data_IF_368954409600
#
_entry.id   IF_368954409600
#
_cell.length_a   1.000
_cell.length_b   1.000
_cell.length_c   1.000
_cell.angle_alpha   90.00
_cell.angle_beta   90.00
_cell.angle_gamma   90.00
#
_symmetry.space_group_name_H-M   'P 1'
#
loop_
_entity.id
_entity.type
_entity.pdbx_description
1 polymer ?
#
# COMPACT_ATOMS: atom_id res chain seq x y z
N UNK A 1 -0.68 4.71 -23.52
CA UNK A 1 -2.14 4.59 -23.70
C UNK A 1 -1.80 5.22 -25.48
N UNK A 2 -3.13 4.78 -26.05
CA UNK A 2 -3.53 4.99 -27.18
C UNK A 2 -3.49 6.69 -27.25
N UNK A 3 -3.15 7.42 -28.20
CA UNK A 3 -3.14 8.84 -28.41
C UNK A 3 -4.42 9.76 -28.24
N UNK A 4 -5.09 9.09 -28.59
CA UNK A 4 -6.84 9.07 -29.07
C UNK A 4 -7.32 9.18 -27.42
N UNK A 5 -6.95 8.19 -26.50
CA UNK A 5 -7.44 8.21 -25.03
C UNK A 5 -6.65 9.55 -24.80
N UNK A 6 -5.59 9.57 -24.24
CA UNK A 6 -4.93 11.19 -24.15
C UNK A 6 -5.62 12.01 -24.12
N UNK A 7 -6.12 12.54 -25.81
CA UNK A 7 -6.98 13.96 -26.40
C UNK A 7 -8.46 13.29 -25.62
N UNK A 8 -8.87 12.52 -25.71
CA UNK A 8 -10.09 12.43 -24.70
C UNK A 8 -10.23 12.58 -23.06
N UNK A 9 -9.02 12.67 -22.56
CA UNK A 9 -8.92 12.81 -21.26
C UNK A 9 -9.37 14.26 -20.65
N UNK A 10 -9.68 14.54 -19.77
CA UNK A 10 -9.93 15.87 -19.21
C UNK A 10 -8.90 16.69 -18.75
N UNK A 11 -8.67 17.81 -19.13
CA UNK A 11 -7.64 18.35 -17.92
C UNK A 11 -7.47 18.39 -16.46
N UNK A 12 -8.37 18.23 -16.05
CA UNK A 12 -8.68 17.56 -15.05
C UNK A 12 -8.26 16.46 -14.00
N UNK A 13 -8.66 15.62 -15.39
CA UNK A 13 -7.79 14.33 -15.18
C UNK A 13 -6.31 14.14 -15.39
N UNK A 14 -5.75 14.91 -16.27
CA UNK A 14 -4.22 15.17 -16.49
C UNK A 14 -3.41 15.62 -15.21
N UNK A 15 -4.00 16.14 -14.84
CA UNK A 15 -3.79 17.34 -13.12
C UNK A 15 -3.54 16.79 -12.44
N UNK A 16 -4.84 15.13 -12.00
CA UNK A 16 -4.91 14.09 -10.75
C UNK A 16 -3.88 13.22 -11.41
N UNK A 17 -3.53 13.24 -12.83
CA UNK A 17 -1.76 12.33 -13.08
C UNK A 17 -1.00 12.69 -12.43
N UNK A 18 -0.44 14.10 -12.50
CA UNK A 18 0.36 14.93 -12.01
C UNK A 18 0.84 14.73 -10.70
N UNK A 19 -0.37 14.89 -10.27
CA UNK A 19 -0.41 15.13 -8.64
C UNK A 19 0.03 14.06 -8.23
N UNK A 20 -0.79 12.87 -8.77
CA UNK A 20 -0.63 11.47 -7.86
C UNK A 20 1.05 11.07 -7.84
N UNK A 21 1.18 10.64 -9.64
CA UNK A 21 2.68 10.73 -9.31
C UNK A 21 3.95 11.37 -8.27
N UNK A 22 3.57 13.17 -8.30
CA UNK A 22 4.84 13.45 -7.47
C UNK A 22 4.13 13.05 -6.09
N UNK A 23 3.05 12.78 -5.41
CA UNK A 23 2.60 12.46 -4.24
C UNK A 23 3.21 10.71 -4.11
N UNK A 24 3.49 10.14 -5.30
CA UNK A 24 3.68 8.72 -5.24
C UNK A 24 5.62 9.03 -5.11
N UNK A 25 6.09 9.60 -5.77
CA UNK A 25 7.61 9.61 -5.70
C UNK A 25 7.66 10.51 -4.17
N UNK A 26 7.30 11.29 -3.59
CA UNK A 26 7.38 11.74 -2.06
C UNK A 26 7.21 10.45 -1.23
N UNK A 27 6.03 9.86 -1.57
CA UNK A 27 5.85 9.22 -0.23
C UNK A 27 6.99 7.89 -0.03
N UNK A 28 7.09 7.50 -1.45
CA UNK A 28 8.06 5.87 -1.66
C UNK A 28 9.33 6.28 -1.11
N UNK A 29 10.06 7.85 -1.40
CA UNK A 29 11.43 8.66 -1.54
C UNK A 29 11.26 8.49 0.27
N UNK A 30 10.27 8.73 0.94
CA UNK A 30 10.62 8.72 2.43
C UNK A 30 10.65 7.88 3.28
N UNK A 31 9.87 6.83 3.33
CA UNK A 31 9.54 5.89 4.25
C UNK A 31 10.06 5.08 4.43
N UNK A 32 10.87 4.27 3.05
CA UNK A 32 11.96 3.51 3.80
C UNK A 32 13.01 3.75 4.29
N UNK A 33 13.30 5.00 4.31
CA UNK A 33 14.73 5.98 4.81
C UNK A 33 14.39 6.39 6.26
N UNK A 34 13.13 6.34 6.49
CA UNK A 34 12.46 6.31 7.64
C UNK A 34 12.82 5.63 9.22
N UNK A 35 12.83 4.19 8.21
CA UNK A 35 13.26 3.27 9.16
C UNK A 35 15.03 3.63 9.60
N UNK A 36 15.35 3.96 8.52
CA UNK A 36 16.83 3.53 8.57
C UNK A 36 17.12 4.74 9.37
N UNK A 37 16.83 6.05 9.38
CA UNK A 37 17.21 7.23 9.96
C UNK A 37 16.75 7.14 11.61
N UNK A 38 15.78 6.14 11.95
CA UNK A 38 15.14 6.10 12.97
C UNK A 38 16.19 4.92 13.97
N UNK A 39 16.47 3.98 13.11
CA UNK A 39 17.67 2.96 13.71
C UNK A 39 19.12 3.59 13.64
N UNK A 40 19.45 4.23 12.31
CA UNK A 40 20.91 4.31 12.09
C UNK A 40 21.09 5.37 12.92
N UNK A 41 20.48 6.61 12.85
CA UNK A 41 21.17 7.98 12.88
C UNK A 41 20.34 8.40 14.53
N UNK A 42 19.08 7.75 15.11
CA UNK A 42 18.67 7.92 16.27
C UNK A 42 19.10 6.84 17.34
N UNK A 43 19.56 5.96 16.75
CA UNK A 43 19.76 4.73 16.95
C UNK A 43 18.67 3.50 17.71
N UNK A 44 17.40 4.07 17.58
CA UNK A 44 16.44 3.06 18.33
C UNK A 44 16.17 1.81 17.69
N UNK A 45 15.40 0.48 18.41
CA UNK A 45 15.27 -0.51 17.97
C UNK A 45 14.69 -0.87 16.74
N UNK A 46 14.56 -1.88 15.82
CA UNK A 46 13.48 -1.74 14.62
C UNK A 46 12.22 -1.98 15.31
N UNK A 47 11.72 -2.57 16.22
CA UNK A 47 10.77 -2.60 17.40
C UNK A 47 9.43 -0.93 16.92
N UNK A 48 11.04 -0.16 18.21
CA UNK A 48 10.10 1.35 18.16
C UNK A 48 10.12 2.11 16.85
N UNK A 49 11.21 2.06 15.73
CA UNK A 49 10.57 2.46 14.29
C UNK A 49 9.76 1.63 14.23
N UNK A 50 9.30 0.18 13.87
CA UNK A 50 8.20 -0.07 13.43
C UNK A 50 6.70 0.16 14.14
N UNK A 51 6.49 0.68 15.60
CA UNK A 51 5.82 1.40 16.03
C UNK A 51 5.66 2.83 15.78
N UNK A 52 6.12 3.59 15.54
CA UNK A 52 6.05 4.93 14.32
C UNK A 52 5.39 4.18 13.06
N UNK A 53 5.99 3.73 12.13
CA UNK A 53 5.35 3.23 11.00
C UNK A 53 4.00 2.53 11.53
N UNK A 54 3.71 1.82 11.87
CA UNK A 54 2.43 1.26 12.77
C UNK A 54 1.49 2.44 13.06
N UNK A 55 1.72 2.99 13.78
CA UNK A 55 0.74 4.05 13.80
C UNK A 55 0.61 5.24 12.99
N UNK A 56 1.27 5.33 12.50
CA UNK A 56 1.21 6.26 10.81
C UNK A 56 -0.07 5.15 9.48
N UNK A 57 0.63 3.57 9.83
CA UNK A 57 -0.31 2.66 9.13
C UNK A 57 -1.62 2.90 9.37
N UNK A 58 -1.87 2.70 10.41
CA UNK A 58 -2.93 2.82 11.43
C UNK A 58 -3.73 3.80 10.95
N UNK A 59 -3.08 4.96 11.00
CA UNK A 59 -3.61 6.36 11.11
C UNK A 59 -4.04 6.82 9.71
N UNK A 60 -3.85 5.96 8.72
CA UNK A 60 -4.12 6.47 7.22
C UNK A 60 -4.91 4.84 6.99
N UNK A 61 -5.00 3.81 6.79
CA UNK A 61 -5.92 2.59 6.40
C UNK A 61 -6.86 2.66 7.22
N UNK A 62 -6.75 2.82 9.22
CA UNK A 62 -7.84 2.61 10.08
C UNK A 62 -8.81 3.98 9.87
N UNK A 63 -8.55 5.02 9.45
CA UNK A 63 -9.25 6.38 9.08
C UNK A 63 -9.91 6.46 7.92
N UNK A 64 -9.13 5.63 6.91
CA UNK A 64 -9.75 5.67 4.99
C UNK A 64 -11.20 5.75 5.33
N UNK A 65 -12.31 5.29 5.82
CA UNK A 65 -13.32 4.71 5.83
C UNK A 65 -13.84 6.45 6.41
N UNK A 66 -13.46 7.20 7.22
CA UNK A 66 -14.08 8.19 8.00
C UNK A 66 -13.50 9.63 6.80
N UNK A 67 -12.23 9.18 6.18
CA UNK A 67 -11.77 10.36 5.01
C UNK A 67 -12.88 10.20 4.07
N UNK A 68 -13.34 9.24 3.44
CA UNK A 68 -14.23 9.08 2.55
C UNK A 68 -15.77 9.82 2.86
N UNK A 69 -16.06 9.46 4.22
CA UNK A 69 -17.40 10.17 4.71
C UNK A 69 -17.24 11.71 4.59
N UNK A 70 -16.39 12.20 5.71
CA UNK A 70 -15.67 13.51 4.73
C UNK A 70 -15.89 14.07 3.61
N UNK A 71 -14.83 13.58 3.08
CA UNK A 71 -14.92 13.90 1.01
C UNK A 71 -16.19 13.93 0.76
N UNK A 72 -17.59 12.91 0.87
CA UNK A 72 -18.72 12.75 0.50
C UNK A 72 -19.64 14.29 1.07
N UNK A 73 -18.76 14.69 2.24
CA UNK A 73 -19.84 15.82 2.89
C UNK A 73 -19.24 17.09 2.60
N UNK A 74 -18.06 17.12 2.75
CA UNK A 74 -17.74 18.62 2.15
C UNK A 74 -16.95 18.45 0.80
N UNK A 75 -17.05 17.60 -0.05
CA UNK A 75 -16.74 17.87 -1.60
C UNK A 75 -15.20 17.05 -1.52
N UNK A 76 -15.17 16.46 -2.77
CA UNK A 76 -13.66 15.67 -3.02
C UNK A 76 -12.69 16.65 -3.28
N UNK A 77 -12.68 17.92 -4.03
CA UNK A 77 -11.34 18.96 -4.06
C UNK A 77 -11.09 19.11 -2.20
N UNK A 78 -12.22 19.59 -1.54
CA UNK A 78 -11.09 20.03 -0.42
C UNK A 78 -10.91 19.51 0.66
N UNK A 79 -11.66 18.23 0.55
CA UNK A 79 -10.68 17.14 1.20
C UNK A 79 -9.35 16.50 0.67
N UNK A 80 -9.50 16.56 -0.19
CA UNK A 80 -8.01 16.33 -0.77
C UNK A 80 -7.08 17.07 -0.47
N UNK A 81 -7.16 18.62 -0.66
CA UNK A 81 -6.59 19.64 -0.53
C UNK A 81 -6.15 19.72 1.44
N UNK A 82 -7.25 19.46 1.93
CA UNK A 82 -6.92 19.51 3.65
C UNK A 82 -5.99 18.10 3.68
N UNK A 83 -6.09 17.00 3.36
CA UNK A 83 -5.27 15.25 3.03
C UNK A 83 -3.95 15.91 3.20
N UNK A 84 -3.80 16.63 1.76
CA UNK A 84 -2.86 16.85 0.71
C UNK A 84 -1.94 17.24 1.92
N UNK A 85 -2.40 19.01 3.08
CA UNK A 85 -1.55 19.86 3.18
C UNK A 85 -1.91 19.32 5.26
N UNK A 86 -2.23 18.89 5.08
CA UNK A 86 -1.83 17.79 6.59
C UNK A 86 -0.80 16.59 6.14
N UNK A 87 -0.50 15.76 5.70
CA UNK A 87 0.52 15.01 4.85
C UNK A 87 1.48 16.06 4.35
N UNK A 88 1.42 17.23 3.99
CA UNK A 88 2.69 18.12 4.04
C UNK A 88 3.82 18.35 5.37
N UNK A 89 3.01 18.83 6.34
CA UNK A 89 3.20 19.46 7.26
C UNK A 89 3.79 17.94 8.17
N UNK A 90 3.12 16.81 8.25
CA UNK A 90 3.12 15.59 8.59
C UNK A 90 5.11 15.21 8.53
N UNK A 91 4.89 15.02 7.01
CA UNK A 91 6.18 14.84 6.07
C UNK A 91 7.49 16.16 6.62
N UNK A 92 7.26 17.14 6.40
CA UNK A 92 7.94 18.01 7.16
C UNK A 92 8.51 17.88 8.45
N UNK A 93 7.61 17.93 9.28
CA UNK A 93 8.14 17.82 11.02
C UNK A 93 9.23 16.63 10.99
N UNK A 94 8.99 15.53 10.02
CA UNK A 94 10.01 14.39 10.38
C UNK A 94 11.32 14.98 10.53
N UNK A 95 11.79 16.36 9.99
CA UNK A 95 12.79 17.47 9.51
C UNK A 95 13.19 17.35 10.96
N UNK A 96 12.26 17.85 11.86
CA UNK A 96 12.40 18.84 12.95
C UNK A 96 12.24 17.73 14.39
N UNK A 97 11.94 16.56 14.13
CA UNK A 97 11.58 15.79 15.54
C UNK A 97 12.95 15.48 16.26
N UNK A 98 13.01 15.84 17.28
CA UNK A 98 14.16 15.56 18.55
C UNK A 98 13.56 14.72 19.59
N UNK A 99 12.74 14.79 19.79
CA UNK A 99 11.88 13.62 21.05
C UNK A 99 11.23 12.87 20.42
N UNK A 100 11.30 11.58 21.23
CA UNK A 100 10.66 9.94 20.68
C UNK A 100 8.92 10.71 20.25
N UNK A 101 8.17 11.65 21.06
CA UNK A 101 6.81 11.39 20.55
C UNK A 101 6.54 12.90 19.62
N UNK A 102 7.20 13.80 18.96
CA UNK A 102 7.44 14.09 17.70
C UNK A 102 7.44 13.40 16.76
N UNK A 103 8.21 12.66 16.24
CA UNK A 103 7.82 11.13 15.84
C UNK A 103 6.37 10.62 15.51
N UNK A 104 5.59 9.86 16.84
CA UNK A 104 4.42 9.64 16.74
C UNK A 104 3.41 11.05 16.15
N UNK A 105 3.47 11.92 16.22
CA UNK A 105 2.76 13.23 16.34
C UNK A 105 2.97 13.48 14.35
N UNK A 106 4.21 13.47 14.29
CA UNK A 106 4.85 13.78 12.68
C UNK A 106 3.86 12.11 12.06
N UNK A 107 3.80 10.90 12.61
CA UNK A 107 3.37 9.58 11.87
C UNK A 107 1.97 10.07 11.91
N UNK A 108 1.14 10.51 13.17
CA UNK A 108 -0.24 10.34 13.30
C UNK A 108 -0.67 11.68 11.88
N UNK A 109 0.27 12.76 11.97
CA UNK A 109 -0.55 13.57 11.05
C UNK A 109 -0.22 13.03 9.52
N UNK A 110 0.86 12.88 9.36
CA UNK A 110 1.18 11.94 7.79
C UNK A 110 -0.15 11.16 7.41
N UNK A 111 -0.25 10.22 8.54
CA UNK A 111 -1.44 9.43 8.14
C UNK A 111 -2.49 9.03 7.89
N UNK A 112 -3.08 10.50 9.08
CA UNK A 112 -4.32 11.15 8.76
C UNK A 112 -4.55 11.82 7.54
N UNK A 113 -3.53 12.35 7.08
CA UNK A 113 -3.68 13.67 5.44
C UNK A 113 -3.96 12.50 4.65
N UNK A 114 -3.24 11.33 4.44
CA UNK A 114 -3.67 10.25 3.71
C UNK A 114 -5.02 9.36 3.69
N UNK A 115 -5.08 9.26 4.99
CA UNK A 115 -6.68 9.38 5.36
C UNK A 115 -7.50 9.53 4.75
N UNK A 116 -7.60 11.14 4.50
CA UNK A 116 -8.72 12.14 3.67
C UNK A 116 -8.11 12.12 2.15
N UNK A 117 -6.92 12.11 1.63
CA UNK A 117 -7.23 12.17 -0.03
C UNK A 117 -6.94 11.24 -0.32
N UNK A 118 -6.87 9.81 -0.04
CA UNK A 118 -6.85 9.30 -1.13
C UNK A 118 -8.19 8.40 -1.26
N UNK A 119 -9.01 8.29 -0.48
CA UNK A 119 -10.52 7.83 -1.15
C UNK A 119 -11.26 9.10 -2.28
N UNK A 120 -10.78 10.25 -1.19
CA UNK A 120 -11.27 11.45 -1.96
C UNK A 120 -10.46 12.11 -3.37
N UNK A 121 -9.55 11.50 -3.65
CA UNK A 121 -8.39 11.36 -4.98
C UNK A 121 -9.32 10.25 -5.78
N UNK A 122 -9.34 8.94 -5.56
CA UNK A 122 -10.12 7.59 -6.14
C UNK A 122 -11.70 8.52 -6.48
N UNK A 123 -12.93 8.55 -5.76
CA UNK A 123 -13.90 9.07 -6.06
C UNK A 123 -13.40 10.37 -7.17
N UNK A 124 -12.79 11.40 -7.03
CA UNK A 124 -12.32 12.59 -7.66
C UNK A 124 -12.04 12.09 -9.51
N UNK A 125 -10.92 10.99 -9.85
CA UNK A 125 -10.99 10.18 -10.41
C UNK A 125 -12.16 9.73 -11.41
N UNK A 126 -12.95 8.97 -10.41
CA UNK A 126 -14.22 7.95 -10.97
C UNK A 126 -15.24 9.13 -11.54
N UNK A 127 -14.94 10.43 -10.83
CA UNK A 127 -16.79 11.53 -11.08
C UNK A 127 -16.04 12.18 -12.34
N UNK A 128 -15.13 12.84 -12.87
CA UNK A 128 -14.22 13.55 -13.64
C UNK A 128 -14.14 12.45 -15.13
N UNK A 129 -13.78 11.19 -14.94
CA UNK A 129 -13.64 10.41 -15.96
C UNK A 129 -14.71 10.07 -16.43
N UNK A 130 -15.03 10.58 -18.18
CA UNK A 130 -16.30 9.59 -18.64
C UNK A 130 -16.10 8.30 -18.81
N UNK A 131 -16.93 7.87 -18.49
CA UNK A 131 -18.00 6.10 -18.68
C UNK A 131 -16.99 5.43 -19.61
N UNK A 132 -16.91 6.04 -20.79
CA UNK A 132 -16.15 5.35 -21.60
C UNK A 132 -14.68 4.99 -22.01
N UNK A 133 -13.79 6.11 -21.23
CA UNK A 133 -12.16 5.50 -21.08
C UNK A 133 -11.75 5.29 -19.77
N UNK A 134 -12.97 5.17 -18.62
CA UNK A 134 -12.76 4.95 -16.99
C UNK A 134 -11.68 3.67 -17.05
N UNK A 135 -11.78 2.76 -17.48
CA UNK A 135 -10.43 1.56 -17.59
C UNK A 135 -9.22 1.75 -18.05
N UNK A 136 -9.26 2.88 -19.35
CA UNK A 136 -7.98 3.41 -19.52
C UNK A 136 -7.58 4.06 -19.02
N UNK A 137 -8.16 5.30 -18.17
CA UNK A 137 -7.70 6.11 -17.26
C UNK A 137 -7.31 5.54 -15.92
N UNK A 138 -8.18 4.39 -15.47
CA UNK A 138 -7.49 3.91 -13.89
C UNK A 138 -6.08 3.45 -14.15
N UNK A 139 -6.16 2.04 -15.58
CA UNK A 139 -4.93 1.69 -15.98
C UNK A 139 -3.87 2.45 -16.27
N UNK A 140 -3.60 3.90 -16.78
CA UNK A 140 -2.54 4.51 -17.14
C UNK A 140 -2.38 5.33 -15.52
N UNK A 141 -3.79 6.10 -14.70
CA UNK A 141 -3.24 6.21 -13.44
C UNK A 141 -2.16 5.05 -12.86
N UNK A 142 -2.56 3.75 -12.89
CA UNK A 142 -1.29 2.23 -12.12
C UNK A 142 -0.33 2.65 -12.61
N UNK A 143 -0.07 3.04 -13.62
CA UNK A 143 1.54 2.88 -14.64
C UNK A 143 1.73 4.18 -14.01
N UNK A 144 1.77 5.34 -14.27
CA UNK A 144 1.94 6.65 -13.64
C UNK A 144 2.13 6.71 -12.02
N UNK A 145 1.73 5.40 -11.16
CA UNK A 145 2.12 5.45 -9.86
C UNK A 145 3.30 4.36 -9.70
N UNK A 146 3.20 3.51 -10.77
CA UNK A 146 4.58 2.93 -10.87
C UNK A 146 5.67 3.51 -11.04
N UNK A 147 5.58 4.08 -12.06
CA UNK A 147 6.71 5.07 -12.51
C UNK A 147 7.57 5.91 -11.49
N UNK A 148 6.24 6.98 -10.44
CA UNK A 148 6.66 7.32 -9.10
C UNK A 148 7.06 6.88 -8.35
N UNK A 149 6.94 5.13 -8.35
CA UNK A 149 7.59 4.48 -6.98
C UNK A 149 9.16 4.23 -7.35
N UNK A 150 9.67 3.85 -8.71
CA UNK A 150 10.82 4.00 -9.47
C UNK A 150 11.78 5.30 -8.77
N UNK A 151 11.41 6.28 -9.53
CA UNK A 151 11.53 7.05 -9.64
C UNK A 151 11.97 7.85 -8.00
N UNK A 152 11.32 7.38 -6.68
CA UNK A 152 11.11 8.04 -5.69
C UNK A 152 12.56 7.20 -4.76
N UNK A 153 13.10 5.78 -5.44
CA UNK A 153 14.08 5.04 -5.55
C UNK A 153 15.13 5.64 -4.96
N UNK A 154 15.58 6.65 -6.33
CA UNK A 154 16.52 7.19 -7.14
C UNK A 154 16.40 8.51 -6.16
N UNK A 155 15.46 9.09 -5.96
CA UNK A 155 15.36 10.61 -5.42
C UNK A 155 15.59 10.46 -3.74
N UNK A 156 14.88 9.12 -3.12
CA UNK A 156 14.74 8.57 -1.90
C UNK A 156 16.25 7.96 -1.40
N UNK A 157 17.49 7.68 -2.18
CA UNK A 157 18.54 6.97 -1.94
C UNK A 157 19.37 8.45 -2.19
N UNK A 158 19.39 9.20 -3.03
CA UNK A 158 20.30 10.63 -3.68
C UNK A 158 20.24 11.51 -2.36
N UNK A 159 18.83 11.82 -1.72
CA UNK A 159 18.42 12.35 -0.81
C UNK A 159 18.58 11.70 0.68
N UNK A 160 18.73 10.59 1.30
CA UNK A 160 19.22 10.00 2.02
C UNK A 160 20.78 9.98 2.21
N UNK A 161 21.41 10.18 1.09
CA UNK A 161 22.54 9.33 1.09
C UNK A 161 23.24 11.31 2.08
N UNK A 162 22.83 12.14 1.56
CA UNK A 162 23.10 13.85 2.38
C UNK A 162 22.72 14.02 3.56
N UNK A 163 21.53 13.80 3.87
CA UNK A 163 20.81 13.89 5.04
C UNK A 163 19.40 13.93 5.37
N UNK A 164 18.50 12.83 5.98
CA UNK A 164 17.47 12.71 6.25
C UNK A 164 16.58 13.99 6.45
N UNK A 165 17.01 14.76 7.24
CA UNK A 165 16.30 15.98 7.11
C UNK A 165 15.83 16.73 5.52
N UNK A 166 16.48 16.42 4.59
CA UNK A 166 16.52 17.12 3.26
C UNK A 166 15.26 16.02 2.48
N UNK A 167 15.67 15.14 2.66
CA UNK A 167 14.39 14.35 2.27
C UNK A 167 13.15 14.56 2.81
N UNK A 168 12.94 14.90 4.09
CA UNK A 168 11.53 15.01 4.64
C UNK A 168 11.02 15.96 4.19
N UNK A 169 11.98 17.64 4.16
CA UNK A 169 11.19 18.33 3.66
C UNK A 169 11.26 18.42 2.22
N UNK A 170 11.63 17.73 1.64
CA UNK A 170 11.54 17.19 0.10
C UNK A 170 10.50 16.88 -0.12
N UNK A 171 9.74 15.92 0.93
CA UNK A 171 8.51 14.95 0.56
C UNK A 171 7.55 15.92 0.86
N UNK A 172 7.67 16.58 2.22
CA UNK A 172 6.72 17.57 2.64
C UNK A 172 6.38 18.73 1.37
N UNK A 173 7.13 19.17 0.92
CA UNK A 173 7.31 20.59 -0.30
C UNK A 173 6.18 19.94 -1.47
N UNK A 174 6.67 18.34 -1.49
CA UNK A 174 6.28 17.60 -2.99
C UNK A 174 4.57 17.68 -2.56
N UNK A 175 3.95 17.35 -1.39
CA UNK A 175 2.81 17.19 -0.96
C UNK A 175 2.17 18.69 -0.67
N UNK A 176 2.95 19.48 -0.45
CA UNK A 176 2.71 21.10 -0.06
C UNK A 176 2.71 21.70 -1.72
N UNK A 177 3.11 21.37 -2.63
CA UNK A 177 2.83 21.92 -4.00
C UNK A 177 2.09 21.20 -4.54
N UNK A 178 1.57 19.69 -4.62
CA UNK A 178 0.39 19.02 -5.08
C UNK A 178 -0.96 19.88 -4.18
N UNK A 179 -1.11 20.11 -3.06
CA UNK A 179 -1.90 20.95 -1.98
C UNK A 179 -2.19 22.41 -2.87
N UNK A 180 -0.92 23.22 -3.71
CA UNK A 180 -1.93 24.52 -3.84
C UNK A 180 -1.84 24.13 -5.47
N UNK A 181 -1.24 22.97 -6.25
CA UNK A 181 -2.04 22.81 -7.82
C UNK A 181 -3.12 22.38 -7.67
N UNK A 182 -3.59 21.65 -6.82
CA UNK A 182 -5.48 21.42 -6.73
C UNK A 182 -5.77 22.38 -6.57
N UNK A 183 -5.48 23.19 -5.79
CA UNK A 183 -6.33 24.08 -4.95
C UNK A 183 -6.89 25.64 -6.51
N UNK A 184 -5.23 25.44 -6.76
CA UNK A 184 -5.72 26.76 -7.76
C UNK A 184 -6.65 25.95 -9.39
N UNK A 185 -6.24 24.79 -10.00
CA UNK A 185 -6.33 24.24 -11.37
C UNK A 185 -7.09 23.13 -10.71
N UNK A 186 -8.07 22.69 -9.75
CA UNK A 186 -8.75 21.79 -10.16
C UNK A 186 -9.88 21.95 -9.78
N UNK A 187 -10.69 21.58 -10.71
CA UNK A 187 -12.14 22.46 -10.49
C UNK A 187 -13.25 21.79 -9.03
N UNK A 188 -14.18 22.61 -8.61
CA UNK A 188 -15.01 22.40 -8.17
C UNK A 188 -15.78 20.67 -7.99
N UNK A 189 -15.36 19.33 -7.24
CA UNK A 189 -16.17 18.51 -7.46
C UNK A 189 -16.64 18.31 -6.01
N UNK A 190 -18.59 18.34 -6.81
CA UNK A 190 -19.25 18.05 -5.93
C UNK A 190 -19.46 16.43 -5.33
N UNK A 191 -19.93 16.57 -4.11
CA UNK A 191 -19.86 15.55 -3.78
C UNK A 191 -21.43 14.57 -4.09
N UNK A 192 -21.20 13.11 -4.43
CA UNK A 192 -22.01 12.55 -4.56
C UNK A 192 -23.21 12.31 -3.85
N UNK A 193 -24.74 13.07 -3.60
CA UNK A 193 -24.96 12.48 -2.73
C UNK A 193 -25.96 10.55 -2.62
N UNK A 194 -24.96 10.23 -1.95
CA UNK A 194 -25.72 8.58 -1.48
C UNK A 194 -26.21 9.06 -0.44
N UNK A 195 -27.98 8.92 -0.85
CA UNK A 195 -28.85 9.19 0.18
C UNK A 195 -29.06 7.53 0.75
N UNK A 196 -28.34 6.40 0.75
CA UNK A 196 -27.88 5.25 1.27
C UNK A 196 -27.38 5.62 2.55
N UNK A 197 -27.71 4.65 3.80
CA UNK A 197 -27.12 4.79 4.83
C UNK A 197 -26.02 4.25 5.17
N UNK A 198 -24.86 4.95 5.34
CA UNK A 198 -23.86 4.02 5.17
C UNK A 198 -23.91 3.13 6.36
N UNK A 199 -24.05 3.21 7.59
CA UNK A 199 -23.98 2.56 8.96
C UNK A 199 -25.24 1.00 8.30
N UNK A 200 -25.93 1.29 7.48
CA UNK A 200 -26.44 0.26 7.23
C UNK A 200 -25.58 -0.50 5.68
N UNK A 201 -24.93 -0.32 5.09
CA UNK A 201 -24.42 -0.71 4.34
C UNK A 201 -22.89 -1.75 4.81
N UNK A 202 -22.59 -1.00 6.43
CA UNK A 202 -21.47 -1.31 6.81
C UNK A 202 -22.31 -2.48 7.84
N UNK A 203 -23.02 -2.50 8.51
CA UNK A 203 -23.95 -3.71 9.30
C UNK A 203 -23.73 -4.67 8.08
N UNK A 204 -24.21 -4.75 6.73
CA UNK A 204 -24.89 -5.71 6.20
C UNK A 204 -23.00 -6.49 6.09
N UNK A 205 -22.12 -6.09 5.61
CA UNK A 205 -20.95 -6.48 5.68
C UNK A 205 -20.54 -7.49 6.64
N UNK A 206 -20.58 -6.87 7.94
CA UNK A 206 -20.57 -7.65 9.76
C UNK A 206 -21.49 -9.28 9.94
N UNK A 207 -22.00 -9.03 8.54
CA UNK A 207 -22.85 -10.37 8.72
C UNK A 207 -22.99 -11.03 7.60
N UNK A 208 -22.13 -10.55 6.97
CA UNK A 208 -20.88 -11.47 5.62
C UNK A 208 -20.13 -12.40 6.31
N UNK A 209 -20.17 -13.27 7.02
CA UNK A 209 -19.18 -14.26 7.57
C UNK A 209 -17.88 -14.62 6.28
N UNK A 210 -18.24 -14.65 5.27
CA UNK A 210 -17.57 -15.30 4.19
C UNK A 210 -16.33 -14.52 4.10
N UNK A 211 -17.11 -12.98 3.87
CA UNK A 211 -16.19 -12.15 3.68
C UNK A 211 -15.42 -11.56 4.56
N UNK A 212 -16.06 -11.58 6.45
CA UNK A 212 -15.11 -11.45 7.01
C UNK A 212 -13.92 -12.36 7.44
N UNK A 213 -13.92 -13.90 6.91
CA UNK A 213 -13.07 -14.71 7.28
C UNK A 213 -11.70 -14.19 6.02
N UNK A 214 -12.36 -13.78 5.02
CA UNK A 214 -11.82 -13.58 4.21
C UNK A 214 -10.58 -12.50 4.16
N UNK A 215 -11.28 -11.37 4.91
CA UNK A 215 -11.03 -9.74 5.17
C UNK A 215 -9.72 -10.34 6.25
N UNK A 216 -10.03 -11.29 6.99
CA UNK A 216 -9.08 -11.88 8.31
C UNK A 216 -7.98 -12.31 7.62
N UNK A 217 -8.14 -13.09 6.67
CA UNK A 217 -6.79 -14.31 6.33
C UNK A 217 -6.13 -13.21 5.24
N UNK A 218 -6.51 -12.22 4.68
CA UNK A 218 -6.04 -10.93 4.26
C UNK A 218 -4.52 -10.24 5.02
N UNK A 219 -5.07 -10.20 6.34
CA UNK A 219 -3.99 -9.77 7.36
C UNK A 219 -2.81 -10.10 6.93
N UNK A 220 -3.11 -11.67 6.98
CA UNK A 220 -1.10 -12.44 7.10
C UNK A 220 -0.69 -12.02 5.89
N UNK A 221 -1.44 -11.74 4.48
CA UNK A 221 -1.19 -10.97 3.28
C UNK A 221 -0.07 -9.86 3.44
N UNK A 222 -1.13 -9.47 3.91
CA UNK A 222 -0.68 -7.71 3.98
C UNK A 222 0.35 -7.39 5.12
N UNK A 223 0.25 -8.79 6.34
CA UNK A 223 1.90 -8.59 7.04
C UNK A 223 2.98 -8.80 5.81
N UNK A 224 3.01 -9.83 5.19
CA UNK A 224 4.22 -10.31 4.45
C UNK A 224 4.19 -9.28 3.40
N UNK A 225 3.46 -8.32 2.72
CA UNK A 225 3.61 -7.50 2.04
C UNK A 225 4.28 -6.25 2.74
N UNK A 226 4.05 -5.55 3.94
CA UNK A 226 4.44 -4.68 4.75
C UNK A 226 5.57 -4.64 5.39
N UNK A 227 6.43 -6.19 5.16
CA UNK A 227 7.89 -6.00 5.09
C UNK A 227 8.72 -5.21 4.68
N UNK A 228 8.66 -4.95 3.36
CA UNK A 228 9.02 -4.00 2.22
C UNK A 228 9.15 -2.24 2.89
N UNK A 229 8.78 -2.09 3.86
CA UNK A 229 8.86 -0.83 4.17
C UNK A 229 9.64 -0.78 5.53
N UNK A 230 9.81 -2.25 6.46
CA UNK A 230 10.72 -1.92 7.58
C UNK A 230 12.25 -3.18 7.52
N UNK A 231 11.58 -4.68 7.18
CA UNK A 231 12.58 -5.14 7.51
C UNK A 231 13.45 -5.43 6.68
N UNK A 232 12.87 -5.47 5.39
CA UNK A 232 13.64 -5.14 4.23
C UNK A 232 14.77 -4.31 4.12
N UNK A 233 14.67 -3.29 4.58
CA UNK A 233 15.36 -2.09 4.14
C UNK A 233 15.93 -2.41 5.35
N UNK A 234 15.92 -2.76 6.27
CA UNK A 234 16.84 -2.84 7.43
C UNK A 234 17.81 -4.09 7.32
N UNK A 235 17.37 -4.99 6.48
CA UNK A 235 18.33 -6.43 6.98
C UNK A 235 19.34 -5.82 5.27
N UNK A 236 18.89 -5.00 4.55
CA UNK A 236 19.87 -4.44 3.17
C UNK A 236 21.17 -3.84 4.15
N UNK A 237 20.35 -2.89 5.01
CA UNK A 237 21.75 -1.46 5.76
C UNK A 237 22.61 -2.58 6.59
N UNK A 238 21.74 -3.60 7.25
CA UNK A 238 22.90 -4.79 8.54
C UNK A 238 23.63 -5.40 7.64
N UNK A 239 23.55 -6.01 6.21
CA UNK A 239 24.26 -6.68 5.30
C UNK A 239 25.27 -6.07 4.58
N UNK A 240 24.58 -4.79 3.76
CA UNK A 240 25.68 -3.73 2.87
C UNK A 240 26.01 -2.80 3.55
N UNK A 241 25.68 -2.40 5.04
CA UNK A 241 26.30 -0.98 5.34
C UNK A 241 26.12 0.03 4.36
N UNK A 242 25.36 0.17 3.64
CA UNK A 242 24.88 1.29 2.86
C UNK A 242 23.42 1.58 2.42
N UNK A 243 22.91 3.21 3.10
CA UNK A 243 21.62 2.83 2.14
C UNK A 243 21.28 2.70 0.83
N UNK A 244 22.52 3.16 -0.13
CA UNK A 244 22.29 3.32 -1.61
C UNK A 244 21.42 1.56 -1.98
N UNK A 245 22.05 0.52 -1.24
CA UNK A 245 21.88 -0.71 -1.73
C UNK A 245 20.12 -0.99 -1.32
N UNK A 246 19.65 -0.39 -0.29
CA UNK A 246 18.10 -0.42 -0.31
C UNK A 246 17.45 0.31 -1.62
N UNK A 247 17.77 1.02 -1.53
CA UNK A 247 17.05 1.95 -3.38
C UNK A 247 17.07 0.78 -4.22
N UNK A 248 18.45 0.19 -4.57
CA UNK A 248 18.45 -0.73 -5.78
C UNK A 248 17.63 -2.09 -5.51
N UNK A 249 17.57 -2.41 -4.22
CA UNK A 249 16.35 -3.55 -4.05
C UNK A 249 15.14 -3.30 -4.43
N UNK A 250 14.98 -2.08 -3.51
CA UNK A 250 13.15 -1.78 -4.15
C UNK A 250 13.43 -1.18 -5.22
N UNK A 251 14.13 -0.77 -6.26
CA UNK A 251 13.83 -0.89 -7.76
C UNK A 251 13.91 -1.61 -8.16
N UNK A 252 14.23 -3.23 -7.77
CA UNK A 252 13.84 -4.48 -8.42
C UNK A 252 12.92 -4.71 -8.04
N UNK A 253 11.95 -4.96 -6.72
CA UNK A 253 10.54 -4.66 -7.13
C UNK A 253 9.92 -4.20 -7.83
N UNK A 254 10.37 -3.13 -7.80
CA UNK A 254 9.35 -2.26 -8.94
C UNK A 254 9.34 -2.23 -10.72
N UNK A 255 11.04 -2.66 -10.53
CA UNK A 255 10.93 -2.86 -12.17
C UNK A 255 10.02 -4.18 -12.56
N UNK A 256 10.51 -5.09 -11.42
CA UNK A 256 10.23 -6.06 -11.87
C UNK A 256 8.65 -6.28 -11.69
N UNK A 257 7.90 -5.42 -11.28
CA UNK A 257 6.24 -4.74 -11.60
C UNK A 257 5.80 -4.09 -12.84
N UNK A 258 7.05 -3.43 -12.98
CA UNK A 258 6.42 -2.77 -14.40
C UNK A 258 6.74 -3.51 -15.78
N UNK A 259 7.62 -4.62 -15.58
CA UNK A 259 8.44 -5.35 -16.82
C UNK A 259 7.35 -6.53 -17.03
N UNK A 260 6.69 -7.14 -15.80
CA UNK A 260 6.02 -8.58 -15.83
C UNK A 260 4.40 -8.51 -15.83
N UNK A 261 3.88 -7.55 -15.00
CA UNK A 261 2.51 -7.30 -14.29
C UNK A 261 1.42 -7.46 -15.45
N UNK A 262 1.97 -7.18 -16.51
CA UNK A 262 0.76 -7.51 -17.82
C UNK A 262 0.95 -8.86 -17.96
N UNK A 263 2.09 -9.01 -18.76
CA UNK A 263 1.87 -10.71 -18.85
C UNK A 263 1.52 -12.07 -17.95
N UNK A 264 2.01 -11.45 -16.75
CA UNK A 264 1.34 -12.66 -15.73
C UNK A 264 -0.37 -12.21 -15.10
N UNK A 265 -0.88 -11.00 -15.73
CA UNK A 265 -2.14 -10.82 -15.59
C UNK A 265 -2.52 -11.66 -16.93
N UNK A 266 -2.15 -11.65 -17.89
CA UNK A 266 -2.63 -12.41 -19.01
C UNK A 266 -2.69 -13.67 -18.92
N UNK A 267 -1.35 -13.84 -18.37
CA UNK A 267 -1.52 -15.86 -18.14
C UNK A 267 -2.15 -16.20 -17.17
N UNK A 268 -2.30 -15.43 -16.34
CA UNK A 268 -3.87 -15.39 -14.80
C UNK A 268 -4.92 -15.70 -15.43
N UNK A 269 -5.36 -14.90 -16.67
CA UNK A 269 -6.86 -14.97 -16.66
C UNK A 269 -7.58 -16.16 -16.96
N UNK A 270 -6.60 -16.81 -17.49
CA UNK A 270 -7.53 -18.90 -17.69
C UNK A 270 -7.92 -19.30 -16.53
N UNK A 271 -7.19 -18.94 -15.41
CA UNK A 271 -7.76 -19.43 -13.87
C UNK A 271 -8.54 -19.01 -13.31
N UNK A 272 -10.05 -19.45 -12.98
CA UNK A 272 -11.16 -19.68 -12.38
C UNK A 272 -11.27 -19.34 -10.90
N UNK A 273 -9.78 -20.22 -10.07
CA UNK A 273 -9.97 -19.83 -8.96
C UNK A 273 -8.93 -18.89 -7.87
N UNK A 274 -9.60 -17.92 -7.67
CA UNK A 274 -9.69 -16.49 -7.83
C UNK A 274 -8.12 -16.57 -6.31
N UNK A 275 -9.21 -16.91 -5.23
CA UNK A 275 -8.70 -16.93 -4.20
C UNK A 275 -7.07 -18.01 -3.54
N UNK A 276 -7.35 -19.25 -4.45
CA UNK A 276 -5.76 -20.04 -4.52
C UNK A 276 -4.88 -19.19 -5.21
N UNK A 277 -5.10 -18.26 -6.05
CA UNK A 277 -4.12 -17.83 -7.21
C UNK A 277 -3.72 -16.49 -6.10
N UNK A 278 -4.28 -15.95 -5.22
CA UNK A 278 -3.90 -14.74 -3.96
C UNK A 278 -3.18 -15.95 -2.79
N UNK A 279 -3.68 -17.01 -2.57
CA UNK A 279 -2.63 -17.97 -1.44
C UNK A 279 -1.14 -18.02 -2.39
N UNK A 280 -1.57 -18.50 -3.56
CA UNK A 280 -0.58 -18.77 -4.13
C UNK A 280 0.57 -17.66 -3.74
N UNK A 281 0.45 -16.11 -4.48
CA UNK A 281 1.32 -15.32 -4.39
C UNK A 281 1.11 -14.91 -3.22
N UNK A 282 1.09 -15.30 -1.65
CA UNK A 282 0.87 -14.89 -0.54
C UNK A 282 2.46 -15.85 -0.21
N UNK A 283 2.05 -17.29 -0.66
CA UNK A 283 3.09 -17.95 -0.15
C UNK A 283 4.61 -17.87 -1.06
N UNK A 284 4.64 -17.66 -2.47
CA UNK A 284 5.63 -17.03 -3.05
C UNK A 284 6.37 -15.98 -2.58
N UNK A 285 5.05 -15.09 -1.69
CA UNK A 285 6.11 -13.90 -0.98
C UNK A 285 6.76 -14.59 0.32
N UNK A 286 6.19 -15.37 0.95
CA UNK A 286 6.50 -15.77 2.06
C UNK A 286 7.83 -16.70 2.07
N UNK A 287 8.09 -17.43 0.66
CA UNK A 287 9.09 -17.66 0.21
C UNK A 287 10.50 -17.14 -0.39
N UNK A 288 10.14 -15.97 -0.65
CA UNK A 288 11.18 -14.92 -1.36
C UNK A 288 11.45 -13.98 -0.31
N UNK A 289 10.68 -13.79 0.95
CA UNK A 289 11.04 -13.55 2.07
C UNK A 289 12.10 -14.11 3.52
N UNK A 290 11.49 -15.64 2.92
CA UNK A 290 12.59 -16.75 3.87
C UNK A 290 13.93 -17.37 3.14
N UNK A 291 14.05 -16.87 2.17
CA UNK A 291 14.97 -16.49 1.24
C UNK A 291 15.98 -15.78 1.84
N UNK A 292 15.58 -14.66 2.28
CA UNK A 292 16.87 -13.75 2.86
C UNK A 292 17.30 -13.60 4.27
N UNK A 293 16.96 -15.09 4.60
CA UNK A 293 17.81 -15.21 5.81
C UNK A 293 19.42 -16.22 5.72
N UNK A 294 19.20 -16.00 3.62
CA UNK A 294 20.31 -16.62 3.56
C UNK A 294 21.42 -15.88 2.90
N UNK A 295 20.39 -14.48 2.70
CA UNK A 295 21.17 -13.63 2.03
C UNK A 295 22.28 -13.09 2.65
N UNK A 296 23.55 -12.23 1.82
CA UNK A 296 24.47 -12.52 2.45
C UNK A 296 25.62 -11.40 1.53
N UNK A 297 25.21 -11.20 0.21
CA UNK A 297 25.23 -10.33 -1.09
C UNK A 297 24.13 -9.58 -1.71
N UNK A 298 24.13 -8.39 -2.18
CA UNK A 298 23.29 -7.99 -3.07
C UNK A 298 22.59 -8.29 -4.10
N UNK A 299 23.14 -9.79 -5.11
CA UNK A 299 22.52 -10.45 -6.38
C UNK A 299 21.50 -10.95 -5.31
N UNK A 300 21.42 -12.04 -3.86
CA UNK A 300 20.57 -12.79 -3.39
C UNK A 300 19.54 -11.80 -2.90
N UNK A 301 20.15 -10.39 -2.64
CA UNK A 301 19.31 -9.49 -2.33
C UNK A 301 18.08 -9.30 -2.85
N UNK A 302 18.60 -9.05 -4.26
CA UNK A 302 17.64 -8.61 -5.07
C UNK A 302 16.79 -9.58 -6.09
N UNK A 303 17.53 -11.31 -6.03
CA UNK A 303 16.56 -12.26 -6.10
C UNK A 303 15.65 -12.37 -5.14
N UNK A 304 15.87 -12.45 -4.13
CA UNK A 304 14.57 -11.95 -2.95
C UNK A 304 13.54 -11.44 -3.49
N UNK A 305 14.00 -10.01 -3.71
CA UNK A 305 13.39 -8.99 -4.20
C UNK A 305 12.55 -9.28 -5.45
N UNK A 306 13.01 -9.96 -6.10
CA UNK A 306 12.19 -10.55 -7.44
C UNK A 306 11.36 -11.46 -7.24
N UNK A 307 11.67 -12.55 -6.25
CA UNK A 307 10.46 -13.48 -5.85
C UNK A 307 9.33 -12.96 -5.53
N UNK A 308 9.83 -12.35 -4.27
CA UNK A 308 8.70 -11.44 -3.45
C UNK A 308 7.67 -10.92 -4.60
N UNK A 309 8.24 -9.65 -5.69
CA UNK A 309 7.62 -9.06 -6.79
C UNK A 309 6.89 -10.44 -6.95
N UNK A 310 7.37 -11.59 -7.73
CA UNK A 310 6.15 -12.47 -8.11
C UNK A 310 4.87 -12.34 -7.55
N UNK A 311 5.13 -12.66 -6.21
CA UNK A 311 4.36 -13.20 -5.65
C UNK A 311 2.91 -11.83 -5.28
N UNK A 312 3.72 -10.95 -5.31
CA UNK A 312 2.95 -9.45 -5.76
C UNK A 312 1.91 -9.47 -6.59
N UNK A 313 2.66 -9.54 -7.88
CA UNK A 313 2.08 -9.46 -9.33
C UNK A 313 1.11 -10.89 -9.42
N UNK A 314 1.07 -11.83 -8.74
CA UNK A 314 0.13 -12.80 -8.98
C UNK A 314 -1.30 -12.59 -7.84
N UNK A 315 -0.62 -11.99 -6.13
CA UNK A 315 -1.95 -11.84 -5.61
C UNK A 315 -2.67 -10.74 -5.68
N UNK A 316 -2.62 -9.35 -5.76
CA UNK A 316 -2.40 -7.69 -6.15
C UNK A 316 -4.10 -8.14 -6.87
N UNK A 317 -3.93 -8.12 -7.87
CA UNK A 317 -4.74 -8.27 -9.45
C UNK A 317 -6.01 -8.85 -8.62
N UNK A 318 -6.01 -9.91 -8.40
CA UNK A 318 -6.84 -10.84 -7.46
C UNK A 318 -7.95 -10.29 -6.40
N UNK A 319 -7.19 -10.05 -5.20
CA UNK A 319 -7.46 -9.23 -4.10
C UNK A 319 -8.41 -8.09 -4.48
N UNK A 320 -8.38 -7.39 -6.02
CA UNK A 320 -9.28 -6.24 -5.49
C UNK A 320 -10.29 -6.60 -7.03
N UNK A 321 -9.95 -7.70 -7.82
CA UNK A 321 -11.13 -8.37 -8.24
C UNK A 321 -11.97 -9.40 -7.79
N UNK A 322 -11.53 -9.98 -6.34
CA UNK A 322 -12.57 -10.79 -5.56
C UNK A 322 -13.38 -9.58 -4.68
N UNK A 323 -13.52 -8.48 -4.59
CA UNK A 323 -14.13 -7.75 -3.33
C UNK A 323 -15.25 -7.64 -3.95
N UNK A 324 -15.79 -7.17 -5.25
CA UNK A 324 -16.96 -6.95 -5.92
C UNK A 324 -18.05 -8.18 -6.35
N UNK A 325 -17.03 -9.66 -6.09
CA UNK A 325 -17.77 -10.73 -6.63
C UNK A 325 -18.73 -11.26 -5.10
N UNK A 326 -17.84 -10.72 -3.83
CA UNK A 326 -18.30 -10.89 -2.66
C UNK A 326 -19.66 -9.96 -2.82
N UNK A 327 -19.68 -8.57 -2.79
CA UNK A 327 -20.50 -7.59 -2.84
C UNK A 327 -22.02 -7.43 -3.41
N UNK A 328 -23.10 -7.11 -3.35
CA UNK A 328 -24.02 -6.66 -3.79
C UNK A 328 -24.06 -5.58 -4.24
N UNK A 329 -24.55 -4.98 -5.50
CA UNK A 329 -24.44 -4.39 -5.87
C UNK A 329 -24.47 -3.17 -5.45
N UNK A 330 -25.50 -2.92 -4.40
CA UNK A 330 -25.79 -1.71 -3.13
C UNK A 330 -24.70 -1.54 -2.65
N UNK A 331 -23.65 -2.50 -2.73
CA UNK A 331 -22.76 -2.04 -1.01
C UNK A 331 -21.68 -2.45 -1.31
N UNK A 332 -21.34 -2.60 -2.56
CA UNK A 332 -19.47 -2.74 -3.01
C UNK A 332 -18.55 -1.60 -2.77
N UNK A 333 -19.09 -0.32 -2.49
CA UNK A 333 -18.17 1.06 -1.76
C UNK A 333 -17.92 0.05 -0.42
N UNK A 334 -18.69 -0.28 0.28
CA UNK A 334 -18.50 -0.28 1.89
C UNK A 334 -17.86 -2.07 2.05
N UNK A 335 -18.08 -2.97 0.94
CA UNK A 335 -16.77 -3.90 0.84
C UNK A 335 -15.50 -3.90 0.53
N UNK A 336 -15.29 -2.72 -0.71
CA UNK A 336 -13.98 -2.13 -0.57
C UNK A 336 -13.41 -1.52 0.49
N UNK A 337 -14.14 -0.77 1.52
CA UNK A 337 -14.15 -0.07 2.16
C UNK A 337 -13.72 -0.65 3.75
N UNK A 338 -14.64 -1.51 3.79
CA UNK A 338 -13.94 -2.92 5.03
C UNK A 338 -12.74 -3.95 4.78
N UNK A 339 -12.57 -4.41 3.40
CA UNK A 339 -11.50 -4.99 3.29
C UNK A 339 -9.98 -3.98 3.32
N UNK A 340 -10.20 -2.83 2.87
CA UNK A 340 -9.06 -1.61 4.04
C UNK A 340 -8.76 -2.18 4.98
N UNK A 341 -9.41 -2.57 6.24
CA UNK A 341 -9.00 -2.98 7.63
C UNK A 341 -7.79 -4.04 7.09
N UNK A 342 -7.87 -4.91 6.76
CA UNK A 342 -7.01 -5.84 6.36
C UNK A 342 -5.90 -5.32 6.06
N UNK A 343 -5.50 -4.71 5.35
CA UNK A 343 -4.19 -3.60 5.37
C UNK A 343 -3.78 -2.58 6.54
N UNK A 344 -5.30 -2.18 7.31
CA UNK A 344 -4.54 -1.26 8.31
C UNK A 344 -4.14 -2.06 9.37
N UNK A 345 -4.95 -3.14 9.35
CA UNK A 345 -4.58 -4.25 10.78
C UNK A 345 -3.22 -4.84 9.97
N UNK A 346 -3.21 -6.03 9.07
CA UNK A 346 -1.80 -6.33 8.61
C UNK A 346 -0.68 -5.90 8.60
N UNK A 347 -0.78 -4.29 7.98
CA UNK A 347 0.31 -3.84 7.81
C UNK A 347 0.83 -2.72 9.14
N UNK A 348 0.02 -2.82 9.94
CA UNK A 348 0.39 -2.23 11.83
C UNK A 348 0.99 -3.19 12.12
N UNK A 349 -0.06 -4.65 12.38
CA UNK A 349 1.27 -5.46 12.87
C UNK A 349 2.10 -6.04 12.20
N UNK A 350 2.58 -6.01 11.05
CA UNK A 350 3.31 -5.99 10.65
C UNK A 350 4.67 -4.90 10.56
N UNK A 351 5.04 -3.74 10.35
CA UNK A 351 5.46 -3.19 10.94
C UNK A 351 5.46 -3.06 12.90
N UNK A 352 4.89 -3.61 13.12
CA UNK A 352 5.25 -3.79 15.37
C UNK A 352 5.61 -4.92 15.45
N UNK A 353 5.30 -6.29 15.15
CA UNK A 353 5.04 -7.56 15.56
C UNK A 353 6.90 -7.86 14.38
N UNK A 354 6.68 -7.66 12.96
CA UNK A 354 7.98 -7.49 12.11
C UNK A 354 9.31 -7.12 12.75
N UNK A 355 8.80 -5.61 13.41
CA UNK A 355 10.23 -5.19 13.73
C UNK A 355 10.74 -5.69 14.90
N UNK A 356 9.67 -6.32 16.37
CA UNK A 356 9.83 -6.66 17.49
C UNK A 356 10.61 -8.02 17.01
N UNK A 357 10.38 -8.80 16.07
CA UNK A 357 11.16 -10.59 15.92
C UNK A 357 12.05 -10.30 15.36
N UNK A 358 11.96 -9.16 14.58
CA UNK A 358 13.34 -8.80 13.86
C UNK A 358 14.70 -8.68 15.02
N UNK A 359 14.48 -7.64 16.28
CA UNK A 359 15.30 -7.45 16.97
C UNK A 359 15.46 -8.75 18.05
N UNK A 360 14.68 -9.42 18.37
CA UNK A 360 14.69 -10.33 19.12
C UNK A 360 15.28 -11.46 18.45
N UNK A 361 15.27 -11.55 17.23
CA UNK A 361 16.14 -12.82 16.42
C UNK A 361 17.30 -12.42 16.25
N UNK A 362 17.66 -10.87 15.82
CA UNK A 362 19.59 -10.35 16.13
C UNK A 362 19.88 -10.55 17.61
N UNK A 363 18.66 -10.08 18.63
CA UNK A 363 19.43 -10.56 19.86
C UNK A 363 19.83 -11.83 20.68
N UNK A 364 18.89 -12.51 20.13
CA UNK A 364 19.11 -14.16 20.76
C UNK A 364 19.92 -15.28 19.61
N UNK A 365 20.67 -14.15 18.84
CA UNK A 365 21.82 -15.02 17.26
C UNK A 365 20.50 -15.86 16.70
N UNK A 366 19.37 -15.32 16.26
CA UNK A 366 18.42 -16.27 15.60
C UNK A 366 18.01 -15.57 14.84
N UNK A 367 18.86 -15.23 13.57
CA UNK A 367 18.68 -14.09 12.68
C UNK A 367 17.74 -14.87 11.46
N UNK A 368 17.39 -16.39 11.65
CA UNK A 368 16.28 -16.93 10.80
C UNK A 368 15.14 -16.51 11.38
N UNK A 369 14.58 -16.45 12.32
CA UNK A 369 13.57 -16.06 13.54
C UNK A 369 12.59 -15.26 12.65
N UNK A 370 12.64 -14.19 12.12
CA UNK A 370 11.49 -13.32 11.32
C UNK A 370 11.27 -13.82 9.80
N UNK A 371 11.82 -14.56 9.65
CA UNK A 371 11.97 -14.68 7.73
C UNK A 371 11.15 -16.37 7.78
N UNK A 372 11.58 -17.52 9.08
CA UNK A 372 10.80 -18.30 9.05
C UNK A 372 9.14 -18.11 9.31
N UNK A 373 8.96 -17.19 10.02
CA UNK A 373 7.54 -16.91 10.82
C UNK A 373 6.73 -15.69 8.93
N UNK A 374 7.75 -15.41 8.46
CA UNK A 374 6.75 -14.81 6.96
C UNK A 374 6.81 -16.02 6.20
N UNK A 375 7.64 -17.35 6.51
CA UNK A 375 6.91 -18.72 5.59
C UNK A 375 5.73 -18.69 5.87
N UNK A 376 5.72 -19.47 7.84
CA UNK A 376 4.50 -19.98 8.42
C UNK A 376 3.22 -18.71 8.23
N UNK A 377 3.42 -17.76 8.04
CA UNK A 377 2.53 -16.76 7.77
C UNK A 377 1.91 -16.93 6.36
N UNK A 378 2.50 -17.10 5.10
CA UNK A 378 2.42 -17.69 3.92
C UNK A 378 1.62 -19.20 4.01
N UNK A 379 2.15 -20.27 4.42
CA UNK A 379 1.65 -20.80 4.48
C UNK A 379 -0.21 -21.02 5.42
N UNK A 380 0.13 -20.01 6.01
CA UNK A 380 -1.07 -20.47 6.80
C UNK A 380 -1.95 -19.13 5.74
N UNK A 381 -2.01 -18.26 5.17
CA UNK A 381 -2.49 -17.60 4.14
C UNK A 381 -3.19 -18.52 3.03
N UNK A 382 -2.38 -19.47 2.47
CA UNK A 382 -2.28 -20.28 1.42
C UNK A 382 -3.31 -21.36 1.62
N UNK A 383 -2.84 -21.94 3.14
CA UNK A 383 -4.16 -23.06 3.43
C UNK A 383 -5.67 -22.71 3.64
N UNK A 384 -5.29 -21.51 4.36
CA UNK A 384 -6.85 -20.83 4.22
C UNK A 384 -7.84 -20.48 3.24
N UNK A 385 -7.22 -20.01 2.21
CA UNK A 385 -7.51 -19.25 0.94
C UNK A 385 -8.07 -20.71 0.01
N UNK A 386 -7.70 -21.45 0.38
CA UNK A 386 -7.36 -23.11 -0.44
C UNK A 386 -8.54 -23.60 0.32
N UNK A 387 -8.85 -23.69 1.50
CA UNK A 387 -10.21 -23.87 1.98
C UNK A 387 -11.10 -23.56 1.81
N UNK A 388 -11.05 -21.77 1.55
CA UNK A 388 -12.22 -21.21 1.11
C UNK A 388 -12.94 -21.30 -0.43
N UNK A 389 -11.61 -21.49 -0.98
CA UNK A 389 -12.31 -21.27 -2.67
C UNK A 389 -13.02 -22.89 -2.55
N UNK A 390 -12.38 -24.30 -2.00
CA UNK A 390 -13.67 -24.74 -2.37
C UNK A 390 -14.93 -25.12 -1.50
N UNK A 391 -15.46 -24.12 -0.77
CA UNK A 391 -16.88 -23.58 -0.45
C UNK A 391 -17.35 -22.78 -1.31
N UNK A 392 -16.28 -21.82 -1.77
CA UNK A 392 -17.32 -20.86 -2.44
C UNK A 392 -17.87 -21.65 -4.11
N UNK A 393 -16.98 -22.93 -4.74
CA UNK A 393 -17.13 -23.39 -5.33
C UNK A 393 -18.14 -24.49 -5.22
N UNK A 394 -18.57 -24.72 -4.15
CA UNK A 394 -20.06 -25.33 -3.72
C UNK A 394 -21.02 -24.69 -3.66
N UNK A 395 -20.96 -23.33 -3.22
CA UNK A 395 -21.32 -22.37 -3.16
C UNK A 395 -22.25 -21.87 -4.80
N UNK A 396 -21.35 -22.25 -5.52
CA UNK A 396 -21.97 -21.53 -6.64
C UNK A 396 -22.21 -22.56 -7.91
N UNK A 397 -21.95 -23.51 -7.26
CA UNK A 397 -22.21 -25.32 -7.89
C UNK A 397 -24.09 -24.91 -8.16
N UNK A 398 -24.31 -25.49 -9.52
CA UNK A 398 -26.06 -25.06 -10.13
C UNK A 398 -26.69 -26.01 -8.95
N UNK A 399 -26.09 -27.27 -7.96
CA UNK A 399 -27.22 -28.33 -7.07
C UNK A 399 -27.90 -27.82 -6.36
N UNK A 400 -28.49 -26.31 -6.21
CA UNK A 400 -28.84 -26.04 -4.96
C UNK A 400 -29.80 -24.90 -5.46
N UNK A 401 -30.30 -25.18 -6.69
CA UNK A 401 -31.87 -24.32 -7.50
C UNK A 401 -32.38 -25.85 -7.63
N UNK A 402 -32.81 -26.51 -6.47
CA UNK A 402 -34.04 -26.71 -6.37
C UNK A 402 -34.96 -26.92 -5.21
#
# INVERSE_FOLDING_TARGET
>A
MKSDIWRQTPASVKLLYITSFIMNLGFYALIPYLTLHLTGSIGWTLAMAGLVLGVRQFSQQGFAFLGGMVADKFGYKSTMILGMSIRAIGFALFAFCTKEWHFFVAAILSGLGGSLFEPAGSAAYAVLTPDAIRKEVFAFRNVLQNVGVVGSQIVGTALASLDFYWLSLFAGALYATTAVVAFLFLPPIAATNTKQGIWSSFSHVLHDQFFLKYTIVLIGYYYLYMQTFLTIPQLVEDIMHNKTYVGIVLSTISLSVILLQMKIVEWLQSYKQRLILIGIGAMVMGIGLFLLMFANHLWLLMLDAFIFSLGTMISMPQIVDMVPRFAPKEHVAAYYGFNGYSLAIGGTVSQLFGGWIYDVGKNLDMQWLPWTLCLLVGMVVVWNLYRMEGKLEQQLSPSRVK
#
